data_IF_520318532099
#
_entry.id   IF_520318532099
#
_cell.length_a   1.000
_cell.length_b   1.000
_cell.length_c   1.000
_cell.angle_alpha   90.00
_cell.angle_beta   90.00
_cell.angle_gamma   90.00
#
_symmetry.space_group_name_H-M   'P 1'
#
loop_
_entity.id
_entity.type
_entity.pdbx_description
1 polymer ?
#
# COMPACT_ATOMS: atom_id res chain seq x y z
N UNK A 1 -7.68 18.13 12.43
CA UNK A 1 -6.81 17.85 13.65
C UNK A 1 -7.53 16.41 14.64
N UNK A 2 -8.53 16.72 14.88
CA UNK A 2 -8.81 14.98 15.63
C UNK A 2 -9.41 14.09 15.14
N UNK A 3 -9.52 13.90 13.61
CA UNK A 3 -9.62 13.19 13.13
C UNK A 3 -8.21 12.14 12.17
N UNK A 4 -6.93 13.03 12.18
CA UNK A 4 -5.61 12.86 11.63
C UNK A 4 -5.18 12.31 12.97
N UNK A 5 -5.43 12.13 14.05
CA UNK A 5 -5.02 11.75 15.20
C UNK A 5 -5.29 10.10 15.10
N UNK A 6 -6.46 9.97 14.62
CA UNK A 6 -7.41 8.84 14.79
C UNK A 6 -6.57 7.82 13.85
N UNK A 7 -6.68 8.09 12.47
CA UNK A 7 -5.71 6.95 11.58
C UNK A 7 -4.40 6.95 12.04
N UNK A 8 -3.38 7.89 12.44
CA UNK A 8 -2.32 7.43 13.06
C UNK A 8 -2.06 6.30 13.70
N UNK A 9 -3.05 6.70 14.82
CA UNK A 9 -3.28 5.86 16.48
C UNK A 9 -3.66 4.16 15.81
N UNK A 10 -4.56 4.08 14.81
CA UNK A 10 -5.23 3.08 14.31
C UNK A 10 -4.01 2.35 13.23
N UNK A 11 -2.89 2.80 12.55
CA UNK A 11 -1.78 2.21 12.07
C UNK A 11 -1.03 2.01 13.10
N UNK A 12 -0.38 2.80 14.10
CA UNK A 12 0.30 2.82 15.15
C UNK A 12 0.31 1.01 16.13
N UNK A 13 -1.39 0.94 16.39
CA UNK A 13 -1.98 -0.05 16.90
C UNK A 13 -1.27 -1.61 15.78
N UNK A 14 -2.10 -1.59 14.78
CA UNK A 14 -2.21 -2.24 14.30
C UNK A 14 -0.66 -3.22 13.96
N UNK A 15 0.09 -2.04 13.40
CA UNK A 15 1.91 -2.42 13.02
C UNK A 15 2.50 -2.79 14.11
N UNK A 16 2.15 -2.74 15.21
CA UNK A 16 2.72 -2.61 16.91
C UNK A 16 3.05 -4.53 16.98
N UNK A 17 1.86 -5.37 16.37
CA UNK A 17 1.68 -6.92 16.53
C UNK A 17 1.40 -7.24 15.33
N UNK A 18 2.35 -6.98 14.22
CA UNK A 18 2.64 -7.00 12.88
C UNK A 18 3.44 -8.58 12.38
N UNK A 19 4.30 -8.52 13.35
CA UNK A 19 5.16 -9.56 13.10
C UNK A 19 5.29 -11.03 14.39
N UNK A 20 4.03 -10.82 14.86
CA UNK A 20 3.35 -11.75 15.39
C UNK A 20 3.50 -13.19 15.09
N UNK A 21 3.92 -14.00 15.68
CA UNK A 21 3.43 -15.50 14.97
C UNK A 21 2.34 -15.98 14.60
N UNK A 22 1.19 -15.70 14.95
CA UNK A 22 0.05 -15.45 14.14
C UNK A 22 -1.01 -14.54 13.69
N UNK A 23 -0.13 -13.43 13.49
CA UNK A 23 -0.02 -12.37 12.15
C UNK A 23 0.81 -12.92 10.95
N UNK A 24 1.87 -13.57 11.16
CA UNK A 24 2.34 -13.88 9.96
C UNK A 24 2.00 -15.15 9.30
N UNK A 25 1.14 -16.25 10.27
CA UNK A 25 0.15 -17.28 9.68
C UNK A 25 -0.86 -17.13 8.88
N UNK A 26 -1.63 -16.07 9.80
CA UNK A 26 -2.66 -15.16 8.61
C UNK A 26 -2.55 -14.75 7.46
N UNK A 27 -1.02 -14.01 7.56
CA UNK A 27 -0.66 -13.87 5.68
C UNK A 27 -0.39 -14.77 5.34
N UNK A 28 0.43 -15.90 5.21
CA UNK A 28 0.44 -16.96 4.48
C UNK A 28 -0.04 -17.39 3.88
N UNK A 29 -1.63 -17.59 4.92
CA UNK A 29 -2.79 -18.30 5.05
C UNK A 29 -3.53 -17.92 3.35
N UNK A 30 -3.48 -16.31 4.23
CA UNK A 30 -4.10 -15.55 2.97
C UNK A 30 -3.37 -15.00 1.67
N UNK A 31 -2.26 -15.14 1.49
CA UNK A 31 -1.40 -14.64 0.35
C UNK A 31 -0.78 -16.01 -0.44
N UNK A 32 -0.50 -16.64 -0.02
CA UNK A 32 0.17 -18.23 0.10
C UNK A 32 1.05 -17.82 0.27
N UNK A 33 1.93 -16.78 -0.33
CA UNK A 33 3.43 -16.23 0.09
C UNK A 33 3.70 -15.03 0.89
N UNK A 34 4.08 -14.60 2.21
CA UNK A 34 4.13 -13.86 2.75
C UNK A 34 5.38 -12.96 2.67
N UNK A 35 5.29 -11.88 2.19
CA UNK A 35 6.30 -11.33 1.43
C UNK A 35 6.65 -9.64 2.52
N UNK A 36 5.53 -9.73 3.77
CA UNK A 36 5.80 -8.80 5.06
C UNK A 36 4.93 -7.94 4.16
N UNK A 37 3.84 -7.86 3.74
CA UNK A 37 3.12 -7.09 2.95
C UNK A 37 1.50 -7.03 3.83
N UNK A 38 0.93 -5.46 3.69
CA UNK A 38 0.03 -5.00 4.28
C UNK A 38 -1.12 -5.24 3.01
N UNK A 39 -0.63 -4.46 1.56
CA UNK A 39 -1.27 -4.18 0.93
C UNK A 39 -2.24 -5.39 0.25
N UNK A 40 -2.80 -5.09 -0.84
CA UNK A 40 -4.02 -6.40 -1.67
C UNK A 40 -2.76 -6.87 -2.66
N UNK A 41 -1.66 -6.43 -2.94
CA UNK A 41 -0.64 -7.03 -3.68
C UNK A 41 -0.44 -8.48 -3.49
N UNK A 42 0.05 -8.97 -4.34
CA UNK A 42 0.34 -10.66 -4.50
C UNK A 42 1.54 -10.65 -4.76
N UNK A 43 2.43 -11.51 -3.89
CA UNK A 43 3.46 -11.57 -4.30
C UNK A 43 4.16 -11.89 -6.17
N UNK A 44 3.44 -12.55 -6.60
CA UNK A 44 3.41 -12.54 -8.61
C UNK A 44 2.86 -11.46 -8.96
N UNK A 45 1.96 -10.50 -8.49
CA UNK A 45 1.88 -9.31 -9.41
C UNK A 45 3.35 -8.28 -8.89
N UNK A 46 3.51 -8.31 -7.83
CA UNK A 46 4.70 -8.11 -7.35
C UNK A 46 6.35 -8.32 -8.15
N UNK A 47 6.40 -9.15 -8.37
CA UNK A 47 7.48 -9.79 -9.53
C UNK A 47 7.22 -9.12 -10.74
N UNK A 48 6.04 -9.09 -11.70
CA UNK A 48 5.72 -8.23 -12.38
C UNK A 48 6.06 -6.70 -12.74
N UNK A 49 5.31 -6.04 -11.78
CA UNK A 49 5.45 -4.93 -11.34
C UNK A 49 7.09 -4.51 -10.96
N UNK A 50 7.63 -5.10 -10.22
CA UNK A 50 9.12 -4.59 -10.56
C UNK A 50 10.00 -4.96 -11.80
N UNK A 51 9.19 -5.78 -12.56
CA UNK A 51 10.19 -5.79 -14.12
C UNK A 51 9.69 -4.05 -14.91
N UNK A 52 8.08 -4.04 -14.81
CA UNK A 52 8.06 -2.61 -15.36
C UNK A 52 8.52 -1.42 -15.01
N UNK A 53 9.02 -1.25 -13.47
CA UNK A 53 9.94 -0.12 -13.11
C UNK A 53 11.56 -0.26 -13.87
N UNK A 54 12.05 -1.49 -14.74
CA UNK A 54 13.29 -1.46 -15.25
C UNK A 54 14.35 -1.02 -14.45
N UNK A 55 14.51 -1.43 -13.10
CA UNK A 55 15.00 -0.84 -12.13
C UNK A 55 16.98 -1.66 -12.53
N UNK A 56 17.82 -0.84 -11.96
CA UNK A 56 19.06 -1.68 -11.95
C UNK A 56 19.34 -1.37 -10.51
N UNK A 57 20.53 -1.95 -10.13
CA UNK A 57 21.58 -1.82 -9.22
C UNK A 57 22.03 -0.73 -8.45
N UNK A 58 22.20 0.15 -10.05
CA UNK A 58 22.57 1.75 -9.76
C UNK A 58 21.22 2.38 -9.45
N UNK A 59 20.11 2.00 -9.51
CA UNK A 59 18.73 2.83 -9.21
C UNK A 59 18.39 3.41 -8.42
N UNK A 60 17.85 4.11 -7.94
CA UNK A 60 17.47 4.71 -6.34
C UNK A 60 16.31 4.68 -6.15
N UNK A 61 15.14 4.22 -5.50
CA UNK A 61 13.89 4.25 -5.61
C UNK A 61 13.68 4.82 -3.93
N UNK A 62 11.99 5.53 -4.14
CA UNK A 62 11.47 5.52 -3.52
C UNK A 62 9.86 4.55 -3.09
N UNK A 63 9.68 4.38 -1.86
CA UNK A 63 8.26 3.54 -1.26
C UNK A 63 7.46 4.78 -0.73
N UNK A 64 6.07 5.25 -1.09
CA UNK A 64 5.52 5.91 -0.64
C UNK A 64 4.37 5.02 0.71
N UNK A 65 4.32 5.22 1.88
CA UNK A 65 3.57 4.71 2.49
C UNK A 65 4.22 2.86 2.54
N UNK A 66 5.47 3.06 2.47
CA UNK A 66 6.05 1.50 2.70
C UNK A 66 5.36 0.92 3.50
N UNK A 67 4.56 1.28 4.84
CA UNK A 67 4.36 -0.11 6.05
C UNK A 67 5.65 -0.56 6.40
N UNK A 68 5.53 -1.72 6.88
CA UNK A 68 6.26 -2.66 7.71
C UNK A 68 7.34 -3.04 6.88
N UNK A 69 7.78 -2.57 5.23
CA UNK A 69 9.08 -2.64 4.69
C UNK A 69 9.05 -4.18 4.02
N UNK A 70 7.57 -4.88 3.83
CA UNK A 70 8.41 -6.05 3.03
C UNK A 70 8.31 -5.78 1.37
N UNK A 71 7.29 -4.97 0.92
CA UNK A 71 7.39 -4.79 -0.24
C UNK A 71 8.78 -4.45 -0.61
N UNK A 72 9.07 -3.17 0.08
CA UNK A 72 10.02 -2.86 -0.12
C UNK A 72 11.55 -3.35 -0.05
N UNK A 73 11.43 -4.17 1.02
CA UNK A 73 12.52 -5.09 1.50
C UNK A 73 12.61 -6.06 0.00
N UNK A 74 11.68 -6.81 -0.24
CA UNK A 74 11.86 -7.56 -1.60
C UNK A 74 12.37 -6.94 -2.85
N UNK A 75 11.85 -5.78 -2.73
CA UNK A 75 12.63 -4.84 -4.40
C UNK A 75 13.88 -4.65 -4.13
N UNK A 76 14.22 -4.44 -3.05
CA UNK A 76 15.70 -4.04 -2.62
C UNK A 76 16.37 -5.59 -3.05
N UNK A 77 15.84 -6.47 -2.43
CA UNK A 77 16.86 -8.01 -2.53
C UNK A 77 16.29 -8.33 -4.33
N UNK A 78 15.85 -8.47 -5.08
CA UNK A 78 15.54 -8.58 -6.05
C UNK A 78 16.21 -8.10 -7.38
N UNK A 79 16.59 -6.45 -6.90
CA UNK A 79 16.87 -5.70 -7.99
C UNK A 79 18.20 -5.46 -7.43
N UNK A 80 18.98 -5.76 -6.13
CA UNK A 80 20.06 -5.07 -5.65
C UNK A 80 19.85 -3.54 -5.68
N UNK A 81 19.37 -2.57 -5.52
CA UNK A 81 19.10 -1.81 -5.88
C UNK A 81 18.83 -0.28 -4.41
N UNK A 82 19.63 0.82 -4.53
CA UNK A 82 18.84 0.84 -3.28
C UNK A 82 17.42 1.72 -3.04
N UNK A 83 16.82 1.79 -1.61
CA UNK A 83 15.46 2.27 -1.48
C UNK A 83 15.45 2.79 -0.45
N UNK A 84 14.20 4.04 -0.47
CA UNK A 84 14.10 4.49 0.74
C UNK A 84 12.53 4.26 0.60
N UNK A 85 11.95 4.09 2.14
CA UNK A 85 10.61 3.85 2.32
C UNK A 85 10.29 5.48 3.01
N UNK A 86 8.98 5.72 2.74
CA UNK A 86 8.39 7.19 3.62
C UNK A 86 7.46 6.05 4.08
N UNK A 87 7.15 6.38 5.71
CA UNK A 87 6.16 5.81 6.47
C UNK A 87 5.54 6.83 7.78
N UNK A 88 4.19 6.94 7.73
CA UNK A 88 3.94 7.84 8.95
C UNK A 88 3.87 7.11 10.31
N UNK A 89 3.64 6.04 10.55
CA UNK A 89 3.81 5.18 11.22
C UNK A 89 4.72 4.49 12.04
N UNK A 90 5.12 5.01 13.45
CA UNK A 90 6.64 4.50 14.10
C UNK A 90 6.79 3.03 14.29
N UNK A 91 5.71 2.65 14.21
CA UNK A 91 5.76 1.07 14.60
C UNK A 91 5.92 0.04 13.37
N UNK A 92 5.25 1.05 12.58
CA UNK A 92 5.98 0.17 11.08
C UNK A 92 7.21 0.41 10.22
N UNK A 93 7.96 1.46 11.04
CA UNK A 93 8.77 1.70 10.71
C UNK A 93 10.26 0.81 11.44
N UNK A 94 9.54 0.63 12.44
CA UNK A 94 10.80 -0.01 13.49
C UNK A 94 10.57 -1.83 12.80
N UNK A 95 9.08 -2.33 12.25
CA UNK A 95 9.07 -3.58 11.80
C UNK A 95 9.81 -3.71 9.92
N UNK A 96 9.57 -2.46 9.77
CA UNK A 96 10.66 -2.45 8.60
C UNK A 96 12.20 -2.79 8.55
N UNK A 97 12.97 -1.97 9.36
CA UNK A 97 14.32 -2.30 9.59
C UNK A 97 14.58 -3.98 10.17
N UNK A 98 13.73 -4.36 10.81
CA UNK A 98 13.84 -5.82 11.15
C UNK A 98 13.71 -6.16 10.19
N UNK A 99 12.84 -6.11 9.10
CA UNK A 99 12.65 -6.81 7.81
C UNK A 99 13.58 -6.85 6.96
N UNK A 100 14.40 -5.64 6.95
CA UNK A 100 15.31 -5.23 5.97
C UNK A 100 16.71 -6.12 6.68
N UNK A 101 16.90 -6.39 8.00
CA UNK A 101 17.78 -6.84 8.73
C UNK A 101 17.76 -8.60 8.19
N UNK A 102 15.92 -9.19 8.23
CA UNK A 102 15.91 -10.61 8.34
C UNK A 102 16.19 -11.25 6.70
N UNK A 103 15.96 -10.02 5.75
CA UNK A 103 16.51 -10.21 4.53
C UNK A 103 18.20 -9.92 3.85
N UNK A 104 18.78 -9.51 4.87
CA UNK A 104 20.29 -9.35 4.33
C UNK A 104 20.58 -7.83 3.04
N UNK A 105 19.14 -7.30 3.47
CA UNK A 105 19.21 -5.73 2.53
C UNK A 105 19.60 -4.29 3.54
N UNK A 106 19.96 -4.52 4.82
CA UNK A 106 20.09 -2.97 5.44
C UNK A 106 20.93 -2.40 5.28
N UNK A 107 21.68 -2.86 4.20
CA UNK A 107 22.53 -1.61 3.79
C UNK A 107 21.94 -1.00 2.23
N UNK A 108 21.13 -1.39 1.74
CA UNK A 108 20.26 -0.99 0.45
C UNK A 108 19.41 -0.39 0.96
N UNK A 109 18.44 -0.72 2.16
CA UNK A 109 17.12 -0.22 2.38
C UNK A 109 17.13 1.19 3.38
N UNK A 110 16.76 2.12 3.43
CA UNK A 110 16.63 3.18 4.21
C UNK A 110 14.68 3.12 4.58
N UNK A 111 14.34 3.93 5.49
CA UNK A 111 13.00 3.97 5.96
C UNK A 111 12.87 5.62 6.98
N UNK A 112 12.12 6.52 6.67
CA UNK A 112 11.98 7.49 6.97
C UNK A 112 10.56 7.81 7.44
N UNK A 113 9.99 8.87 8.60
CA UNK A 113 9.03 9.06 9.06
C UNK A 113 8.46 10.38 7.86
N UNK A 114 7.63 10.48 7.35
CA UNK A 114 6.99 11.49 7.37
C UNK A 114 5.04 11.27 6.67
N UNK A 115 4.33 12.21 6.35
CA UNK A 115 2.95 12.54 6.18
C UNK A 115 2.98 12.99 4.71
N UNK A 116 1.92 11.88 3.94
CA UNK A 116 1.98 12.30 2.34
C UNK A 116 1.41 13.46 1.80
N UNK A 117 0.37 14.12 2.94
CA UNK A 117 -0.54 15.12 2.58
C UNK A 117 0.68 16.23 3.04
N UNK A 118 1.68 15.98 3.17
CA UNK A 118 3.12 17.25 3.58
C UNK A 118 3.98 17.14 2.17
N UNK A 119 5.06 17.89 2.29
CA UNK A 119 5.56 18.19 0.88
C UNK A 119 7.04 16.68 1.54
N UNK A 120 7.38 15.80 0.26
CA UNK A 120 7.68 15.43 0.29
C UNK A 120 9.57 15.63 1.10
N UNK A 121 9.76 14.85 1.82
CA UNK A 121 11.07 15.82 2.35
C UNK A 121 12.65 15.07 1.73
N UNK A 122 12.07 15.23 0.22
CA UNK A 122 13.32 14.34 -0.77
C UNK A 122 13.73 16.12 -1.66
N UNK A 123 14.72 15.87 -2.47
CA UNK A 123 15.31 16.98 -3.34
C UNK A 123 14.64 16.36 -4.75
N UNK A 124 14.53 17.62 -5.54
CA UNK A 124 13.92 17.29 -6.99
C UNK A 124 15.10 16.48 -7.81
N UNK A 125 14.34 15.49 -8.69
CA UNK A 125 15.22 14.48 -9.97
C UNK A 125 15.89 13.68 -8.52
N UNK A 126 15.33 13.01 -7.44
CA UNK A 126 16.57 12.08 -6.52
C UNK A 126 16.10 10.83 -7.42
N UNK A 127 15.26 10.04 -7.57
CA UNK A 127 14.06 8.82 -8.06
C UNK A 127 14.34 8.35 -9.56
N UNK A 128 14.56 7.23 -9.25
CA UNK A 128 14.38 6.67 -10.76
C UNK A 128 13.20 6.03 -11.20
N UNK A 129 12.64 5.37 -9.47
CA UNK A 129 11.35 5.00 -9.61
C UNK A 129 10.59 5.25 -8.54
N UNK A 130 9.03 5.84 -8.36
CA UNK A 130 8.45 5.93 -6.64
C UNK A 130 7.34 4.14 -6.95
N UNK A 131 7.43 4.13 -6.27
CA UNK A 131 6.00 2.77 -6.03
C UNK A 131 5.01 3.26 -4.87
N UNK A 132 3.69 2.78 -4.94
CA UNK A 132 2.75 3.51 -3.49
C UNK A 132 2.09 1.75 -3.98
N UNK A 133 1.79 1.22 -3.39
CA UNK A 133 0.83 0.03 -3.01
C UNK A 133 -0.27 0.67 -2.51
N UNK A 134 -1.52 0.51 -2.92
CA UNK A 134 -2.57 0.87 -2.39
C UNK A 134 -2.54 1.38 -1.23
N UNK A 135 -2.03 3.00 -1.09
CA UNK A 135 -1.93 3.53 0.19
C UNK A 135 -2.29 4.98 -0.39
N UNK A 136 -2.67 5.66 -1.86
CA UNK A 136 -2.90 6.31 -2.62
C UNK A 136 -4.47 7.28 -2.30
N UNK A 137 -5.24 5.71 -1.98
CA UNK A 137 -6.21 5.88 -1.06
C UNK A 137 -6.98 6.81 0.31
N UNK A 138 -5.66 6.88 0.99
CA UNK A 138 -5.47 7.32 2.32
C UNK A 138 -5.01 8.55 2.16
N UNK A 139 -4.56 9.33 1.27
CA UNK A 139 -4.50 10.50 1.02
C UNK A 139 -5.23 11.61 0.57
N UNK A 140 -5.47 12.94 1.40
CA UNK A 140 -6.67 14.07 1.47
C UNK A 140 -6.66 14.26 0.15
N UNK A 141 -4.84 14.80 -0.60
CA UNK A 141 -4.87 15.80 -1.66
C UNK A 141 -3.49 15.35 -2.69
N UNK A 142 -4.70 14.21 -3.21
CA UNK A 142 -3.44 13.67 -4.34
C UNK A 142 -2.80 14.65 -5.20
N UNK A 143 -3.91 15.56 -5.70
CA UNK A 143 -3.05 15.99 -6.81
C UNK A 143 -2.08 16.31 -6.04
N UNK A 144 -1.68 17.06 -4.97
CA UNK A 144 0.13 17.67 -4.63
C UNK A 144 0.65 16.65 -4.44
N UNK A 145 0.46 15.19 -4.08
CA UNK A 145 1.42 13.92 -3.77
C UNK A 145 1.79 13.92 -5.41
N UNK A 146 1.21 13.98 -6.61
CA UNK A 146 1.51 13.43 -7.89
C UNK A 146 2.15 14.57 -7.91
N UNK A 147 2.45 15.77 -8.01
CA UNK A 147 3.00 16.93 -8.13
C UNK A 147 3.84 16.93 -7.44
N UNK A 148 4.16 16.10 -6.04
CA UNK A 148 5.83 16.12 -5.15
C UNK A 148 6.17 15.03 -5.77
N UNK A 149 5.21 13.87 -6.51
CA UNK A 149 6.26 12.68 -6.73
C UNK A 149 6.70 13.32 -8.29
N UNK A 150 6.38 13.68 -9.17
CA UNK A 150 6.56 14.12 -10.54
C UNK A 150 8.11 14.80 -10.16
N UNK A 151 8.10 15.81 -9.19
CA UNK A 151 9.16 16.76 -8.56
C UNK A 151 10.30 15.85 -8.30
N UNK A 152 10.14 14.64 -7.53
CA UNK A 152 11.44 13.82 -6.87
C UNK A 152 12.11 12.50 -7.86
N UNK A 153 10.97 12.35 -8.73
CA UNK A 153 11.32 11.33 -9.81
C UNK A 153 12.39 12.05 -11.05
N UNK A 154 13.23 11.64 -11.35
CA UNK A 154 14.61 12.20 -12.63
C UNK A 154 13.68 12.20 -13.70
N UNK A 155 13.82 12.88 -15.04
CA UNK A 155 13.37 12.72 -16.17
C UNK A 155 13.40 11.34 -16.52
N UNK A 156 12.43 11.05 -16.88
CA UNK A 156 12.13 9.83 -17.61
C UNK A 156 12.09 8.82 -16.43
N UNK A 157 11.83 8.80 -15.17
CA UNK A 157 11.77 8.43 -14.06
C UNK A 157 9.88 7.46 -13.93
N UNK A 158 10.44 6.82 -13.20
CA UNK A 158 8.99 5.80 -13.50
C UNK A 158 7.57 5.56 -12.43
N UNK A 159 6.65 5.91 -12.03
CA UNK A 159 6.07 5.96 -11.05
C UNK A 159 4.85 4.65 -11.28
N UNK A 160 4.69 3.37 -10.10
CA UNK A 160 3.70 2.55 -10.30
C UNK A 160 3.27 2.74 -9.06
N UNK A 161 1.72 2.84 -9.02
CA UNK A 161 0.94 2.76 -7.63
C UNK A 161 -0.31 2.14 -8.12
N UNK A 162 -0.93 1.59 -7.04
CA UNK A 162 -2.13 1.05 -6.51
C UNK A 162 -3.36 1.52 -6.24
N UNK A 163 -4.60 1.50 -6.41
CA UNK A 163 -5.44 2.45 -6.06
C UNK A 163 -6.69 1.32 -5.99
N UNK A 164 -7.06 1.14 -4.76
CA UNK A 164 -8.00 -0.41 -4.02
C UNK A 164 -9.56 0.31 -4.23
N UNK A 165 -9.63 1.56 -4.46
CA UNK A 165 -10.85 2.47 -3.89
C UNK A 165 -11.03 3.24 -5.52
N UNK A 166 -11.11 2.71 -6.75
CA UNK A 166 -11.37 3.13 -8.06
C UNK A 166 -13.24 2.52 -8.20
N UNK A 167 -14.16 3.67 -7.70
CA UNK A 167 -15.62 3.70 -7.83
C UNK A 167 -15.87 2.84 -9.96
N UNK A 168 -16.65 1.57 -9.89
CA UNK A 168 -16.74 0.98 -10.92
C UNK A 168 -17.90 0.54 -11.62
N UNK A 169 -18.91 0.44 -10.25
CA UNK A 169 -20.64 0.03 -9.60
C UNK A 169 -20.70 1.17 -9.28
N UNK A 170 -22.35 0.74 -8.89
CA UNK A 170 -22.83 1.01 -7.50
C UNK A 170 -22.44 1.07 -6.33
N UNK A 171 -22.13 1.68 -5.07
CA UNK A 171 -21.83 1.95 -3.78
C UNK A 171 -23.24 2.39 -2.73
N UNK A 172 -23.27 1.69 -1.89
CA UNK A 172 -23.85 2.19 -0.58
C UNK A 172 -23.48 3.18 0.52
N UNK A 173 -24.03 4.11 0.97
CA UNK A 173 -23.41 4.84 1.92
C UNK A 173 -22.94 4.18 3.58
N UNK A 174 -23.53 2.74 3.59
CA UNK A 174 -23.20 2.23 4.56
C UNK A 174 -21.72 1.20 3.76
N UNK A 175 -21.51 0.87 2.40
CA UNK A 175 -20.33 -0.04 2.31
C UNK A 175 -19.40 1.25 1.86
N UNK A 176 -19.18 2.34 2.28
CA UNK A 176 -18.36 3.35 2.52
C UNK A 176 -17.79 3.57 3.65
N UNK A 177 -18.97 3.49 4.39
CA UNK A 177 -18.47 3.79 6.13
C UNK A 177 -18.04 2.61 6.47
N UNK A 178 -18.14 1.03 6.02
CA UNK A 178 -17.27 -0.30 6.24
C UNK A 178 -16.07 -0.02 5.66
N UNK A 179 -15.69 0.41 4.48
CA UNK A 179 -14.70 0.15 3.70
C UNK A 179 -13.53 1.37 4.38
N UNK A 180 -14.22 2.81 4.61
CA UNK A 180 -13.40 3.39 5.63
C UNK A 180 -13.05 3.64 7.42
N UNK A 181 -13.94 2.01 7.89
CA UNK A 181 -13.64 1.70 9.08
C UNK A 181 -11.97 1.58 9.44
N UNK A 182 -11.36 1.40 8.73
CA UNK A 182 -9.88 1.17 8.67
C UNK A 182 -8.34 2.41 8.64
N UNK A 183 -9.34 3.55 8.43
CA UNK A 183 -8.83 4.73 7.99
C UNK A 183 -9.83 5.38 7.03
N UNK A 184 -9.12 6.58 6.94
CA UNK A 184 -9.62 7.73 5.75
C UNK A 184 -9.37 7.12 4.44
N UNK A 185 -10.55 7.02 3.81
CA UNK A 185 -10.61 6.00 2.39
C UNK A 185 -11.02 7.24 0.74
N UNK A 186 -10.50 7.81 0.44
CA UNK A 186 -11.56 8.85 -0.77
C UNK A 186 -11.58 7.81 -1.99
N UNK A 187 -12.83 7.52 -2.24
CA UNK A 187 -13.07 6.37 -3.75
C UNK A 187 -12.98 7.67 -4.70
N UNK A 188 -12.10 7.14 -5.57
CA UNK A 188 -11.85 7.69 -7.26
C UNK A 188 -13.22 7.45 -7.38
N UNK A 189 -13.55 8.25 -8.42
CA UNK A 189 -14.37 8.19 -10.04
C UNK A 189 -13.27 7.79 -11.14
N UNK A 190 -13.71 6.85 -12.03
CA UNK A 190 -13.54 6.99 -13.31
C UNK A 190 -12.21 8.03 -13.72
N UNK A 191 -11.47 7.97 -14.31
CA UNK A 191 -10.65 9.05 -15.17
C UNK A 191 -10.15 10.10 -13.80
N UNK A 192 -10.38 10.06 -12.79
CA UNK A 192 -10.47 10.97 -11.41
C UNK A 192 -8.56 10.73 -11.80
N UNK A 193 -7.89 10.00 -11.16
CA UNK A 193 -6.60 9.48 -10.87
C UNK A 193 -6.41 10.02 -12.45
N UNK A 194 -6.20 9.74 -13.55
CA UNK A 194 -5.48 10.13 -14.82
C UNK A 194 -5.62 11.60 -14.97
N UNK A 195 -6.68 12.00 -14.94
CA UNK A 195 -6.14 13.67 -15.03
C UNK A 195 -5.73 14.30 -14.07
N UNK A 196 -5.68 13.76 -12.66
CA UNK A 196 -4.76 14.72 -11.56
C UNK A 196 -3.28 14.26 -12.10
N UNK A 197 -3.17 12.79 -12.71
CA UNK A 197 -1.36 12.40 -13.09
C UNK A 197 -1.08 13.79 -13.85
N UNK A 198 -2.00 13.89 -15.24
CA UNK A 198 -1.59 14.74 -16.13
C UNK A 198 -1.47 16.07 -15.89
N UNK A 199 -2.38 16.53 -15.00
CA UNK A 199 -2.01 18.06 -14.53
C UNK A 199 -1.04 18.21 -13.66
N UNK A 200 -0.16 16.84 -13.04
CA UNK A 200 0.99 17.00 -12.48
C UNK A 200 2.10 16.52 -13.24
N UNK A 201 1.86 16.29 -14.72
CA UNK A 201 3.34 16.21 -15.71
C UNK A 201 3.58 14.57 -15.52
N UNK A 202 2.53 13.98 -14.99
CA UNK A 202 3.38 12.47 -15.30
C UNK A 202 2.05 11.84 -16.14
N UNK A 203 2.94 11.10 -16.91
CA UNK A 203 2.03 10.46 -18.24
C UNK A 203 1.83 8.74 -18.01
N UNK A 204 0.51 8.73 -17.78
CA UNK A 204 0.25 7.02 -17.97
C UNK A 204 0.49 6.64 -19.07
N UNK A 205 1.36 5.76 -19.16
CA UNK A 205 1.64 4.64 -19.74
C UNK A 205 0.84 3.75 -20.03
N UNK A 206 0.69 3.14 -18.92
CA UNK A 206 -0.09 1.50 -18.61
C UNK A 206 -1.38 1.49 -17.42
N UNK A 207 -2.31 1.20 -17.75
CA UNK A 207 -3.72 0.90 -16.37
C UNK A 207 -3.59 -0.96 -16.59
N UNK A 208 -3.91 -1.27 -15.78
CA UNK A 208 -4.35 -2.61 -15.37
C UNK A 208 -5.15 -2.94 -14.29
N UNK A 209 -6.57 -3.67 -14.58
CA UNK A 209 -7.48 -3.93 -13.54
C UNK A 209 -6.50 -4.82 -12.59
N UNK A 210 -6.70 -4.79 -11.19
CA UNK A 210 -6.03 -5.52 -10.70
C UNK A 210 -7.21 -6.56 -9.08
N UNK A 211 -8.33 -6.00 -9.81
CA UNK A 211 -8.96 -6.55 -8.70
C UNK A 211 -9.63 -7.76 -8.19
N UNK A 212 -9.35 -8.99 -9.14
CA UNK A 212 -8.93 -10.35 -8.77
C UNK A 212 -8.13 -10.65 -6.96
N UNK A 213 -6.80 -9.79 -7.30
CA UNK A 213 -5.94 -9.75 -5.90
C UNK A 213 -6.82 -9.54 -4.39
N UNK A 214 -7.74 -8.09 -4.97
CA UNK A 214 -8.67 -7.84 -3.60
C UNK A 214 -8.88 -8.91 -3.17
N UNK A 215 -10.25 -9.53 -4.13
CA UNK A 215 -11.46 -10.50 -3.70
C UNK A 215 -10.22 -12.14 -2.92
N UNK A 216 -8.95 -12.15 -3.85
CA UNK A 216 -8.64 -13.24 -2.90
C UNK A 216 -8.24 -13.00 -1.65
N UNK A 217 -7.13 -12.07 -1.84
CA UNK A 217 -6.31 -11.65 -0.26
C UNK A 217 -7.53 -10.94 0.70
N UNK A 218 -8.67 -10.39 0.37
CA UNK A 218 -9.39 -10.02 1.28
C UNK A 218 -10.14 -11.61 1.95
N UNK A 219 -10.54 -12.10 1.23
CA UNK A 219 -11.33 -13.75 1.56
C UNK A 219 -10.52 -14.88 2.17
N UNK A 220 -8.52 -14.20 1.85
CA UNK A 220 -7.97 -15.40 2.43
C UNK A 220 -7.88 -14.85 3.69
N UNK A 221 -7.49 -13.50 3.93
CA UNK A 221 -7.59 -12.98 5.21
C UNK A 221 -8.85 -13.16 6.02
N UNK A 222 -9.94 -13.24 5.57
CA UNK A 222 -11.63 -13.22 6.48
C UNK A 222 -11.42 -14.85 6.92
N UNK A 223 -11.09 -15.84 6.08
CA UNK A 223 -11.14 -16.95 6.52
C UNK A 223 -10.08 -17.23 7.76
N UNK A 224 -8.65 -17.24 7.07
CA UNK A 224 -7.51 -17.08 8.37
C UNK A 224 -8.00 -16.59 9.45
N UNK A 225 -7.91 -15.36 9.56
CA UNK A 225 -8.11 -14.90 10.61
C UNK A 225 -9.60 -15.48 11.44
N UNK A 226 -10.70 -15.75 10.78
CA UNK A 226 -11.27 -16.74 11.49
C UNK A 226 -11.26 -17.97 11.79
N UNK A 227 -10.38 -18.79 11.45
CA UNK A 227 -9.62 -19.92 12.10
C UNK A 227 -8.60 -19.59 13.22
N UNK A 228 -7.79 -18.30 13.24
CA UNK A 228 -6.93 -18.38 14.50
C UNK A 228 -8.02 -16.87 15.23
N UNK A 229 -9.54 -17.28 15.30
CA UNK A 229 -9.78 -15.85 16.22
C UNK A 229 -9.60 -15.76 17.81
N UNK A 230 -9.10 -16.97 18.32
CA UNK A 230 -8.65 -17.72 19.39
C UNK A 230 -7.76 -16.59 20.09
N UNK A 231 -6.47 -16.96 19.03
CA UNK A 231 -5.60 -16.22 19.18
C UNK A 231 -5.46 -14.91 18.88
N UNK A 232 -5.97 -14.21 17.96
CA UNK A 232 -6.68 -12.77 18.04
C UNK A 232 -7.10 -11.82 18.71
N UNK A 233 -8.13 -12.63 19.47
CA UNK A 233 -8.96 -11.55 19.70
C UNK A 233 -8.63 -11.68 21.44
N UNK A 234 -7.67 -12.08 21.96
CA UNK A 234 -6.64 -11.70 22.87
C UNK A 234 -5.71 -10.68 22.75
N UNK A 235 -5.48 -10.48 21.38
CA UNK A 235 -4.36 -9.20 21.27
C UNK A 235 -5.43 -8.02 20.87
N UNK A 236 -6.28 -8.04 19.60
CA UNK A 236 -6.84 -6.95 18.83
C UNK A 236 -7.70 -6.52 20.26
N UNK A 237 -8.72 -7.51 20.54
CA UNK A 237 -9.79 -7.42 21.40
C UNK A 237 -11.19 -7.63 20.44
N UNK A 238 -12.26 -8.35 21.10
CA UNK A 238 -12.81 -9.01 20.33
C UNK A 238 -13.76 -8.13 19.47
N UNK A 239 -13.98 -6.45 19.99
CA UNK A 239 -15.04 -5.57 19.12
C UNK A 239 -14.01 -5.11 17.88
N UNK A 240 -12.65 -4.92 17.92
CA UNK A 240 -11.73 -4.73 17.04
C UNK A 240 -11.80 -5.55 15.93
N UNK A 241 -11.74 -7.13 16.03
CA UNK A 241 -11.78 -8.49 15.38
C UNK A 241 -12.68 -8.54 14.69
N UNK A 242 -14.22 -8.24 15.48
CA UNK A 242 -15.63 -8.43 14.36
C UNK A 242 -15.55 -6.97 13.09
N UNK A 243 -15.20 -5.89 13.73
CA UNK A 243 -14.85 -4.67 13.06
C UNK A 243 -14.25 -5.04 11.83
N UNK A 244 -13.06 -5.39 11.90
CA UNK A 244 -11.95 -6.06 10.82
C UNK A 244 -12.66 -7.06 9.91
N UNK A 245 -13.36 -8.31 10.81
CA UNK A 245 -13.78 -9.23 9.96
C UNK A 245 -15.04 -8.68 8.96
N UNK A 246 -15.75 -7.35 9.33
CA UNK A 246 -16.78 -6.82 8.44
C UNK A 246 -16.14 -6.27 7.32
N UNK A 247 -14.98 -5.46 7.77
CA UNK A 247 -14.24 -4.64 6.59
C UNK A 247 -13.83 -5.48 5.50
N UNK A 248 -13.12 -6.45 5.85
CA UNK A 248 -13.02 -7.12 5.01
C UNK A 248 -14.25 -8.24 4.07
N UNK A 249 -15.07 -8.84 4.63
CA UNK A 249 -16.11 -9.42 4.23
C UNK A 249 -16.39 -8.07 2.92
N UNK A 250 -16.71 -6.63 3.38
CA UNK A 250 -17.22 -5.73 2.63
C UNK A 250 -16.99 -5.33 1.52
N UNK A 251 -14.91 -5.42 1.70
CA UNK A 251 -14.14 -5.13 0.70
C UNK A 251 -14.31 -6.31 -0.09
N UNK A 252 -14.11 -7.75 0.10
CA UNK A 252 -14.17 -8.78 -1.04
C UNK A 252 -15.65 -9.09 -1.92
N UNK A 253 -16.80 -8.15 -1.24
CA UNK A 253 -18.19 -8.32 -1.54
C UNK A 253 -17.75 -7.01 -2.77
N UNK A 254 -17.60 -6.18 -2.30
CA UNK A 254 -17.48 -4.92 -3.29
C UNK A 254 -16.51 -4.81 -4.52
N UNK A 255 -15.52 -5.75 -4.32
CA UNK A 255 -14.51 -5.91 -5.39
C UNK A 255 -15.19 -7.44 -6.44
N UNK A 256 -15.68 -8.51 -5.73
CA UNK A 256 -16.39 -9.53 -6.34
C UNK A 256 -18.07 -8.86 -6.92
N UNK A 257 -18.31 -7.82 -6.96
CA UNK A 257 -19.15 -7.36 -7.55
C UNK A 257 -19.29 -6.21 -8.39
N UNK A 258 -17.58 -6.00 -8.77
CA UNK A 258 -17.15 -4.96 -9.70
C UNK A 258 -17.70 -3.46 -9.19
N UNK A 259 -18.14 -2.86 -7.76
CA UNK A 259 -18.80 -1.88 -7.20
C UNK A 259 -17.28 -0.91 -6.72
N UNK A 260 -16.16 -1.64 -6.39
CA UNK A 260 -14.88 -0.82 -6.16
C UNK A 260 -13.93 -1.99 -7.06
N UNK A 261 -13.35 -0.93 -7.81
CA UNK A 261 -11.77 -1.79 -8.56
C UNK A 261 -11.00 -1.51 -7.65
N UNK A 262 -9.85 -2.26 -7.69
CA UNK A 262 -8.21 -2.05 -7.90
C UNK A 262 -7.25 -2.01 -9.11
N UNK A 263 -7.24 -0.84 -9.40
CA UNK A 263 -6.47 -0.63 -10.76
C UNK A 263 -4.77 -0.07 -10.49
N UNK A 264 -4.17 -0.74 -11.10
CA UNK A 264 -2.48 -0.44 -11.32
C UNK A 264 -2.12 0.65 -12.42
N UNK A 265 -1.82 1.93 -12.48
CA UNK A 265 -1.12 2.93 -13.15
C UNK A 265 0.20 2.78 -12.86
N UNK A 266 0.81 2.34 -14.06
CA UNK A 266 2.15 3.30 -14.55
C UNK A 266 2.45 4.30 -15.45
N UNK A 267 3.28 4.50 -14.79
CA UNK A 267 3.26 6.59 -15.37
C UNK A 267 4.74 6.83 -16.05
N UNK A 268 5.18 7.45 -16.32
CA UNK A 268 6.53 8.23 -16.89
C UNK A 268 6.37 9.72 -16.60
N UNK A 269 7.41 9.88 -16.30
CA UNK A 269 8.04 11.05 -16.00
C UNK A 269 8.50 11.79 -17.05
N UNK A 270 8.05 12.96 -18.08
CA UNK A 270 8.46 13.46 -19.22
C UNK A 270 9.21 14.50 -19.13
#
# INVERSE_FOLDING_TARGET
MAKEDENRTNYEAFYRDFDLPVMRQVRNEAYGEDLGQHSWVSAEELRRDIQLLQLSSSSFLLDLGCGPGGILAFIAEQRRCRCVGLEISHAALQAARVMACARGVESLLDVQTGDLNELLPFADNSFCAVVAFDVILHVRNRGQVFREIERVLKPGGKFLFTDAAVLTGAISNESVRLRSSQGFTQIASPGFNERLLTEAGLRVATTEDRTASVVTAAKGRLIARHRHRAELEPIEGASQFDIYQRYLQETASLASDASLSRIMYLCDRI
#
